data_IF_946598077113
#
_entry.id   IF_946598077113
#
_cell.length_a   1.000
_cell.length_b   1.000
_cell.length_c   1.000
_cell.angle_alpha   90.00
_cell.angle_beta   90.00
_cell.angle_gamma   90.00
#
_symmetry.space_group_name_H-M   'P 1'
#
loop_
_entity.id
_entity.type
_entity.pdbx_description
1 polymer ?
#
# COMPACT_ATOMS: atom_id res chain seq x y z
N UNK A 1 -2.37 51.44 -13.29
CA UNK A 1 -2.56 50.78 -14.41
C UNK A 1 -3.95 49.74 -14.02
N UNK A 2 -4.27 49.80 -12.59
CA UNK A 2 -5.11 48.82 -11.88
C UNK A 2 -6.45 49.47 -11.29
N UNK A 3 -6.33 50.22 -10.80
CA UNK A 3 -7.69 50.74 -10.33
C UNK A 3 -8.89 51.00 -11.61
N UNK A 4 -8.41 51.59 -12.59
CA UNK A 4 -9.51 51.12 -13.72
C UNK A 4 -10.27 49.74 -13.90
N UNK A 5 -10.19 48.85 -14.03
CA UNK A 5 -10.47 47.96 -13.94
C UNK A 5 -11.38 47.00 -12.57
N UNK A 6 -11.14 47.79 -11.51
CA UNK A 6 -11.99 47.88 -10.99
C UNK A 6 -13.43 48.25 -10.69
N UNK A 7 -13.12 49.62 -11.02
CA UNK A 7 -14.33 50.57 -11.13
C UNK A 7 -15.36 49.86 -12.37
N UNK A 8 -14.29 49.36 -13.59
CA UNK A 8 -15.53 49.44 -14.54
C UNK A 8 -16.31 47.50 -14.30
N UNK A 9 -15.96 46.97 -13.54
CA UNK A 9 -16.42 45.99 -12.87
C UNK A 9 -17.60 46.24 -12.29
N UNK A 10 -17.39 47.10 -11.15
CA UNK A 10 -18.42 47.94 -10.25
C UNK A 10 -19.07 48.40 -11.07
N UNK A 11 -19.51 48.96 -12.28
CA UNK A 11 -20.15 49.76 -13.10
C UNK A 11 -20.83 48.62 -14.02
N UNK A 12 -20.56 48.19 -13.97
CA UNK A 12 -20.73 47.02 -14.93
C UNK A 12 -21.46 45.47 -14.07
N UNK A 13 -21.29 45.41 -13.39
CA UNK A 13 -21.86 44.29 -12.23
C UNK A 13 -23.60 44.38 -12.00
N UNK A 14 -24.04 43.11 -12.65
CA UNK A 14 -24.88 43.23 -12.33
C UNK A 14 -25.13 42.03 -11.07
N UNK A 15 -26.11 42.36 -10.32
CA UNK A 15 -26.47 41.13 -8.96
C UNK A 15 -27.28 40.00 -9.53
N UNK A 16 -26.98 38.93 -9.20
CA UNK A 16 -27.35 37.51 -9.82
C UNK A 16 -26.58 37.10 -11.09
N UNK A 17 -26.37 37.78 -11.78
CA UNK A 17 -25.52 37.39 -13.38
C UNK A 17 -24.57 36.08 -13.00
N UNK A 18 -23.64 35.61 -11.96
CA UNK A 18 -23.08 34.76 -11.51
C UNK A 18 -23.46 33.71 -10.39
N UNK A 19 -25.16 33.75 -10.56
CA UNK A 19 -26.37 32.30 -9.70
C UNK A 19 -25.26 31.11 -10.24
N UNK A 20 -24.69 30.38 -9.33
CA UNK A 20 -24.09 28.81 -9.82
C UNK A 20 -25.51 28.11 -9.57
N UNK A 21 -26.75 28.10 -9.16
CA UNK A 21 -28.20 27.82 -9.55
C UNK A 21 -28.70 28.01 -11.09
N UNK A 22 -28.41 28.80 -11.44
CA UNK A 22 -28.95 29.39 -12.65
C UNK A 22 -27.78 28.61 -13.85
N UNK A 23 -26.81 28.61 -13.45
CA UNK A 23 -25.50 28.02 -14.42
C UNK A 23 -26.33 26.31 -14.31
N UNK A 24 -25.87 25.83 -13.80
CA UNK A 24 -25.98 24.43 -13.07
C UNK A 24 -27.75 24.46 -14.27
N UNK A 25 -28.72 24.98 -13.62
CA UNK A 25 -29.83 25.03 -14.77
C UNK A 25 -30.10 24.62 -16.11
N UNK A 26 -29.03 26.04 -17.05
CA UNK A 26 -28.68 25.76 -18.03
C UNK A 26 -27.69 24.83 -18.57
N UNK A 27 -27.36 24.04 -17.85
CA UNK A 27 -26.20 22.85 -18.77
C UNK A 27 -27.04 22.03 -18.32
N UNK A 28 -28.69 21.76 -18.21
CA UNK A 28 -29.34 20.57 -18.03
C UNK A 28 -28.94 19.78 -16.46
N UNK A 29 -28.10 20.31 -15.38
CA UNK A 29 -28.11 19.60 -14.15
C UNK A 29 -28.71 20.32 -13.21
N UNK A 30 -30.00 19.77 -13.04
CA UNK A 30 -31.05 19.34 -11.71
C UNK A 30 -30.30 19.85 -10.52
N UNK A 31 -30.62 20.94 -10.14
CA UNK A 31 -30.06 21.60 -8.77
C UNK A 31 -30.70 20.12 -7.46
N UNK A 32 -29.69 19.07 -7.02
CA UNK A 32 -29.65 18.04 -5.91
C UNK A 32 -30.88 18.44 -4.90
N UNK A 33 -32.09 17.77 -5.31
CA UNK A 33 -32.79 18.19 -4.07
C UNK A 33 -32.57 17.70 -2.58
N UNK A 34 -33.02 18.70 -1.67
CA UNK A 34 -32.17 18.49 -0.33
C UNK A 34 -32.38 17.37 0.02
N UNK A 35 -33.68 16.30 -0.05
CA UNK A 35 -33.92 15.07 0.26
C UNK A 35 -33.27 14.05 -0.56
N UNK A 36 -32.42 13.97 -1.60
CA UNK A 36 -31.82 13.51 -2.20
C UNK A 36 -30.17 13.49 -1.53
N UNK A 37 -29.86 14.43 -1.22
CA UNK A 37 -28.58 14.61 -0.20
C UNK A 37 -28.39 14.11 1.10
N UNK A 38 -29.95 14.02 1.64
CA UNK A 38 -29.78 12.68 2.88
C UNK A 38 -29.93 11.59 2.57
N UNK A 39 -30.23 10.94 1.56
CA UNK A 39 -30.91 9.65 1.10
C UNK A 39 -29.17 9.13 0.36
N UNK A 40 -27.97 9.77 0.20
CA UNK A 40 -26.97 9.82 -0.14
C UNK A 40 -25.93 9.66 1.39
N UNK A 41 -26.05 10.33 1.76
CA UNK A 41 -25.97 10.30 3.41
C UNK A 41 -26.31 9.36 4.22
N UNK A 42 -27.22 8.89 4.12
CA UNK A 42 -27.91 7.61 4.46
C UNK A 42 -27.25 6.25 4.62
N UNK A 43 -26.80 6.39 2.84
CA UNK A 43 -26.92 5.52 2.34
C UNK A 43 -25.08 4.79 2.68
N UNK A 44 -23.72 6.02 2.65
CA UNK A 44 -22.79 5.82 2.84
C UNK A 44 -22.55 5.74 4.30
N UNK A 45 -23.78 6.16 5.53
CA UNK A 45 -23.23 5.60 7.03
C UNK A 45 -23.56 4.30 7.02
N UNK A 46 -24.43 3.78 6.08
CA UNK A 46 -25.16 2.21 6.40
C UNK A 46 -24.12 1.49 6.04
N UNK A 47 -23.47 2.13 4.93
CA UNK A 47 -22.04 0.98 4.11
C UNK A 47 -21.23 0.99 5.37
N UNK A 48 -20.36 1.76 5.81
CA UNK A 48 -19.54 2.30 7.23
C UNK A 48 -20.07 1.18 8.19
N UNK A 49 -21.16 1.18 8.55
CA UNK A 49 -22.35 0.51 10.13
C UNK A 49 -21.91 -1.37 9.71
N UNK A 50 -21.81 -1.44 8.13
CA UNK A 50 -22.16 -2.73 7.98
C UNK A 50 -20.78 -3.48 7.80
N UNK A 51 -19.39 -2.23 7.13
CA UNK A 51 -18.26 -2.79 7.46
C UNK A 51 -17.23 -3.01 9.04
N UNK A 52 -18.07 -2.03 9.56
CA UNK A 52 -17.68 -2.10 11.44
C UNK A 52 -18.64 -3.26 11.84
N UNK A 53 -19.34 -3.84 11.57
CA UNK A 53 -19.84 -5.15 12.04
C UNK A 53 -19.31 -6.23 11.34
N UNK A 54 -18.90 -6.64 9.98
CA UNK A 54 -18.72 -7.68 9.51
C UNK A 54 -17.40 -8.16 10.27
N UNK A 55 -15.86 -6.85 10.61
CA UNK A 55 -14.80 -6.97 10.91
C UNK A 55 -14.47 -7.24 12.64
N UNK A 56 -15.65 -7.05 12.84
CA UNK A 56 -15.69 -7.60 14.93
C UNK A 56 -16.22 -8.97 14.45
N UNK A 57 -17.67 -9.45 13.53
CA UNK A 57 -17.49 -10.45 13.83
C UNK A 57 -16.50 -11.48 12.90
N UNK A 58 -16.08 -11.33 12.52
CA UNK A 58 -14.78 -11.99 11.25
C UNK A 58 -13.55 -12.11 12.27
N UNK A 59 -13.55 -11.17 13.26
CA UNK A 59 -12.27 -11.16 14.19
C UNK A 59 -12.75 -12.15 15.42
N UNK A 60 -13.66 -12.31 16.02
CA UNK A 60 -14.58 -12.77 16.37
C UNK A 60 -14.34 -14.94 16.06
N UNK A 61 -14.81 -14.70 14.96
CA UNK A 61 -15.04 -16.21 14.89
C UNK A 61 -13.56 -16.99 14.46
N UNK A 62 -12.66 -16.11 13.30
CA UNK A 62 -11.01 -16.30 13.69
C UNK A 62 -10.70 -16.67 15.01
N UNK A 63 -10.88 -16.29 16.25
CA UNK A 63 -10.50 -16.48 17.60
C UNK A 63 -11.21 -17.41 18.11
N UNK A 64 -12.15 -18.33 17.97
CA UNK A 64 -13.07 -19.14 18.24
C UNK A 64 -12.19 -20.49 17.89
N UNK A 65 -12.13 -20.24 16.34
CA UNK A 65 -11.50 -21.40 15.77
C UNK A 65 -10.37 -21.68 16.32
N UNK A 66 -9.39 -20.46 15.95
CA UNK A 66 -7.86 -20.57 16.96
C UNK A 66 -8.16 -21.07 18.16
N UNK A 67 -9.11 -20.91 19.32
CA UNK A 67 -8.74 -21.58 20.81
C UNK A 67 -9.51 -22.96 20.58
N UNK A 68 -9.38 -23.73 19.58
CA UNK A 68 -9.99 -25.24 19.53
C UNK A 68 -8.66 -26.23 18.82
N UNK A 69 -8.07 -25.75 18.54
CA UNK A 69 -6.81 -26.30 18.51
C UNK A 69 -5.78 -26.76 19.18
N UNK A 70 -6.29 -27.15 19.70
CA UNK A 70 -4.76 -27.91 20.59
C UNK A 70 -4.34 -28.88 19.66
N UNK A 71 -3.48 -28.23 18.65
CA UNK A 71 -2.46 -28.95 18.02
C UNK A 71 -1.40 -28.53 17.51
N UNK A 72 -0.12 -28.71 17.60
CA UNK A 72 1.27 -28.08 17.53
C UNK A 72 1.28 -26.70 16.74
N UNK A 73 1.99 -25.49 17.62
CA UNK A 73 2.36 -24.57 17.01
C UNK A 73 3.50 -25.06 15.75
N UNK A 74 3.34 -24.59 14.46
CA UNK A 74 4.09 -24.64 13.71
C UNK A 74 4.89 -23.16 14.38
N UNK A 75 6.18 -23.53 14.34
CA UNK A 75 6.82 -22.33 14.48
C UNK A 75 6.88 -22.44 13.20
N UNK A 76 6.60 -20.97 12.61
CA UNK A 76 6.31 -20.64 11.42
C UNK A 76 8.22 -19.54 11.06
N UNK A 77 8.59 -20.74 11.11
CA UNK A 77 10.26 -20.59 10.24
C UNK A 77 10.47 -19.17 9.20
N UNK A 78 10.92 -18.33 9.75
CA UNK A 78 10.90 -17.20 8.87
C UNK A 78 11.71 -17.67 7.57
N UNK A 79 12.26 -19.01 7.76
CA UNK A 79 12.44 -19.56 6.06
C UNK A 79 11.64 -19.81 5.30
N UNK A 80 10.28 -20.52 5.58
CA UNK A 80 9.37 -20.84 4.95
C UNK A 80 8.14 -19.81 4.66
N UNK A 81 8.32 -18.09 4.69
CA UNK A 81 7.44 -17.27 4.57
C UNK A 81 8.22 -16.89 2.76
N UNK A 82 7.17 -16.91 2.04
CA UNK A 82 7.40 -16.45 0.52
C UNK A 82 6.91 -14.87 0.42
N UNK A 83 7.97 -14.09 -0.15
CA UNK A 83 8.00 -12.89 -0.44
C UNK A 83 8.34 -12.79 -1.68
N UNK A 84 8.27 -10.77 -2.52
CA UNK A 84 8.51 -10.95 -3.68
C UNK A 84 9.71 -9.66 -3.35
N UNK A 85 10.48 -9.66 -3.49
CA UNK A 85 11.51 -9.17 -3.53
C UNK A 85 12.58 -8.24 -5.09
N UNK A 86 12.15 -7.32 -5.40
CA UNK A 86 12.93 -6.10 -6.46
C UNK A 86 14.10 -5.52 -6.08
N UNK A 87 15.43 -5.93 -6.71
CA UNK A 87 16.73 -5.64 -6.84
C UNK A 87 17.45 -5.17 -8.16
N UNK A 88 17.27 -3.43 -8.15
CA UNK A 88 17.67 -2.51 -9.39
C UNK A 88 18.88 -2.12 -9.04
N UNK A 89 19.80 -2.33 -10.14
CA UNK A 89 21.19 -2.05 -9.54
C UNK A 89 22.15 -1.88 -8.40
N UNK A 90 21.43 -3.01 -7.62
CA UNK A 90 21.93 -2.89 -6.15
C UNK A 90 23.11 -3.36 -5.91
N UNK A 91 23.68 -2.98 -4.81
CA UNK A 91 24.81 -3.54 -4.12
C UNK A 91 24.80 -4.92 -3.69
N UNK A 92 25.69 -5.84 -3.74
CA UNK A 92 25.19 -6.91 -3.15
C UNK A 92 25.10 -6.55 -1.36
N UNK A 93 25.80 -5.56 -0.51
CA UNK A 93 25.87 -5.26 0.38
C UNK A 93 23.89 -5.20 1.41
N UNK A 94 23.81 -4.33 -0.05
CA UNK A 94 22.26 -3.47 -0.29
C UNK A 94 21.29 -4.40 -0.14
N UNK A 95 21.55 -5.56 -0.97
CA UNK A 95 20.55 -6.68 -0.95
C UNK A 95 21.16 -7.45 -0.06
N UNK A 96 21.90 -7.87 1.17
CA UNK A 96 21.81 -8.47 2.10
C UNK A 96 21.28 -7.90 3.04
N UNK A 97 21.21 -6.71 3.36
CA UNK A 97 20.73 -5.89 4.58
C UNK A 97 18.97 -5.97 3.86
N UNK A 98 18.42 -6.13 2.70
CA UNK A 98 17.32 -5.61 2.60
C UNK A 98 16.58 -7.09 2.55
N UNK A 99 17.46 -8.33 2.17
CA UNK A 99 16.75 -9.73 2.58
C UNK A 99 16.86 -10.01 4.40
N UNK A 100 17.86 -9.49 4.90
CA UNK A 100 18.18 -9.71 6.53
C UNK A 100 16.39 -8.39 6.77
N UNK A 101 16.32 -7.77 6.36
CA UNK A 101 14.93 -6.95 6.72
C UNK A 101 13.66 -7.30 6.47
N UNK A 102 13.58 -7.95 5.50
CA UNK A 102 12.17 -8.88 4.61
C UNK A 102 11.76 -9.69 5.15
N UNK A 103 12.90 -10.54 5.38
CA UNK A 103 12.73 -11.90 5.81
C UNK A 103 13.08 -12.21 7.37
N UNK A 104 13.61 -11.37 7.66
CA UNK A 104 13.65 -11.40 9.41
C UNK A 104 14.76 -12.57 9.71
N UNK A 105 16.04 -12.87 8.96
CA UNK A 105 16.87 -13.57 9.04
C UNK A 105 18.59 -12.98 8.65
N UNK A 106 19.48 -13.89 9.32
CA UNK A 106 20.69 -12.86 9.23
C UNK A 106 21.52 -13.78 7.83
N UNK A 107 22.24 -12.76 7.28
CA UNK A 107 23.00 -13.50 6.09
C UNK A 107 24.69 -13.60 6.56
N UNK A 108 25.33 -15.15 6.58
CA UNK A 108 26.42 -14.68 6.76
C UNK A 108 27.45 -15.39 5.70
N UNK A 109 28.83 -15.44 5.71
CA UNK A 109 29.58 -15.71 4.26
C UNK A 109 29.40 -15.18 3.48
N UNK A 110 29.37 -13.58 3.77
CA UNK A 110 29.41 -13.02 2.26
C UNK A 110 31.24 -12.69 1.80
N UNK A 111 31.03 -13.06 0.02
CA UNK A 111 32.65 -12.63 -0.06
C UNK A 111 33.39 -11.39 0.21
N UNK A 112 34.65 -11.06 0.13
CA UNK A 112 35.83 -9.82 0.04
C UNK A 112 35.63 -9.07 -0.54
N UNK A 113 34.69 -9.16 -1.14
CA UNK A 113 34.85 -8.18 -2.52
C UNK A 113 32.95 -7.64 -2.57
N UNK A 114 32.33 -7.40 -1.09
CA UNK A 114 30.85 -7.46 -1.95
C UNK A 114 30.51 -6.05 -2.63
N UNK A 115 31.44 -4.68 -2.61
CA UNK A 115 31.32 -3.63 -3.08
C UNK A 115 31.05 -3.38 -4.61
N UNK A 116 32.02 -4.88 -5.04
CA UNK A 116 32.22 -4.76 -6.80
C UNK A 116 30.59 -5.71 -7.44
N UNK A 117 30.05 -6.18 -6.63
CA UNK A 117 28.90 -7.09 -7.44
C UNK A 117 27.97 -5.96 -7.21
N UNK A 118 26.84 -5.73 -8.57
CA UNK A 118 25.72 -4.70 -8.67
C UNK A 118 24.83 -5.89 -8.93
N UNK A 119 23.53 -6.30 -8.46
CA UNK A 119 22.28 -7.29 -9.04
C UNK A 119 21.46 -6.52 -9.56
N UNK A 120 20.73 -6.80 -10.39
CA UNK A 120 19.31 -6.86 -11.05
C UNK A 120 18.00 -7.88 -10.89
N UNK A 121 17.34 -7.95 -10.34
CA UNK A 121 16.53 -9.51 -10.25
C UNK A 121 15.20 -8.93 -9.20
N UNK A 122 14.49 -9.65 -10.35
CA UNK A 122 12.88 -10.06 -9.12
C UNK A 122 12.63 -10.96 -9.17
N UNK A 123 12.73 -11.15 -7.57
CA UNK A 123 12.18 -12.62 -7.39
C UNK A 123 11.20 -12.86 -6.27
N UNK A 124 10.60 -14.12 -6.52
CA UNK A 124 9.32 -14.30 -5.22
C UNK A 124 9.40 -15.69 -4.95
N UNK A 125 9.83 -15.76 -4.06
CA UNK A 125 9.98 -17.35 -3.10
C UNK A 125 9.90 -16.73 -2.03
N UNK A 126 11.32 -17.78 -1.31
CA UNK A 126 11.83 -18.34 0.47
C UNK A 126 13.13 -17.25 0.12
N UNK A 127 13.75 -16.88 1.28
CA UNK A 127 15.55 -16.72 1.31
C UNK A 127 16.29 -17.68 1.31
N UNK A 128 16.13 -18.84 1.49
CA UNK A 128 16.98 -19.85 1.20
C UNK A 128 17.02 -20.25 -0.05
N UNK A 129 16.40 -20.11 -1.21
CA UNK A 129 16.14 -19.91 -2.89
C UNK A 129 16.81 -19.04 -3.10
N UNK A 130 16.05 -17.77 -2.57
CA UNK A 130 16.95 -16.72 -3.14
C UNK A 130 18.74 -16.17 -2.68
N UNK A 131 18.58 -16.92 -2.01
CA UNK A 131 20.25 -17.04 -1.51
C UNK A 131 20.71 -18.15 -2.43
N UNK A 132 20.04 -19.10 -2.72
CA UNK A 132 20.77 -20.10 -3.91
C UNK A 132 20.87 -19.64 -4.89
N UNK A 133 20.19 -18.81 -5.68
CA UNK A 133 19.98 -18.00 -6.64
C UNK A 133 20.97 -17.10 -6.78
N UNK A 134 21.35 -16.38 -6.12
CA UNK A 134 22.69 -15.27 -5.61
C UNK A 134 23.68 -15.99 -5.68
N UNK A 135 24.02 -17.30 -4.96
CA UNK A 135 24.92 -18.04 -4.88
C UNK A 135 25.16 -18.93 -6.64
N UNK A 136 24.34 -18.97 -7.11
CA UNK A 136 24.50 -19.56 -8.62
C UNK A 136 24.90 -18.50 -9.57
N UNK A 137 24.62 -16.88 -9.68
CA UNK A 137 24.40 -16.06 -10.40
C UNK A 137 26.15 -15.35 -10.10
N UNK A 138 26.45 -15.55 -8.90
CA UNK A 138 27.61 -14.76 -8.46
C UNK A 138 28.88 -15.27 -8.18
N UNK A 139 29.06 -17.07 -8.22
CA UNK A 139 29.29 -17.75 -7.90
C UNK A 139 30.60 -17.70 -6.30
N UNK A 140 29.15 -17.78 -5.53
CA UNK A 140 29.25 -17.19 -4.17
C UNK A 140 28.81 -18.39 -3.08
N UNK A 141 29.08 -18.27 -1.68
CA UNK A 141 28.88 -19.37 -1.17
C UNK A 141 27.99 -19.27 0.45
N UNK A 142 27.49 -17.79 0.17
CA UNK A 142 26.34 -17.35 1.34
C UNK A 142 25.77 -18.58 1.96
N UNK A 143 25.02 -18.18 3.12
CA UNK A 143 24.15 -18.50 3.76
C UNK A 143 23.18 -17.90 4.55
N UNK A 144 21.83 -18.83 4.54
CA UNK A 144 20.99 -17.96 5.62
C UNK A 144 20.56 -19.06 6.92
N UNK A 145 20.39 -17.70 7.91
CA UNK A 145 20.46 -18.43 9.23
C UNK A 145 18.95 -17.99 10.34
N UNK A 146 18.16 -18.56 10.28
CA UNK A 146 17.53 -17.80 11.33
C UNK A 146 18.16 -17.45 12.58
N UNK A 147 17.50 -16.03 12.74
CA UNK A 147 17.97 -14.92 14.03
C UNK A 147 17.59 -15.54 15.49
#
# INVERSE_FOLDING_TARGET
>A
MKQNNIDFIAQRYRKNRFSADAGWRRLGVASVSIWKRYRVAAAIAATVILSATATIIYKDYHMVDNSRQETSTPVVSPLAEVKVIDFENAQLAEVVEKIETVYNVEVRNLPDTPEEYKLSLHYEGTPTDLIAVINDILDTQMIVVER
#
